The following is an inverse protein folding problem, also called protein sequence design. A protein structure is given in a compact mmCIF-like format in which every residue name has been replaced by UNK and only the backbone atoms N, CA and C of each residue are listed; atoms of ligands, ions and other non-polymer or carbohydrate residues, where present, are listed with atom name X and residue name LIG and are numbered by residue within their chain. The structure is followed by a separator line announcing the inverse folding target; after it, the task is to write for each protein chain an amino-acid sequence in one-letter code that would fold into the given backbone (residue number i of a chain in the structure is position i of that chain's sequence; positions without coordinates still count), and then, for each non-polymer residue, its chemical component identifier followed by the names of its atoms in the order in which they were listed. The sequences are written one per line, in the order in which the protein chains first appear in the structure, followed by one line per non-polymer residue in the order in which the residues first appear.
data_IF_820881578631
#
_entry.id   IF_820881578631
#
_cell.length_a   1.000
_cell.length_b   1.000
_cell.length_c   1.000
_cell.angle_alpha   90.00
_cell.angle_beta   90.00
_cell.angle_gamma   90.00
#
_symmetry.space_group_name_H-M   'P 1'
#
loop_
_entity.id
_entity.type
_entity.pdbx_description
1 polymer ?
#
# COMPACT_ATOMS: atom_id res chain seq x y z
N UNK A 1 -13.49 38.21 -16.06
CA UNK A 1 -13.35 37.23 -16.84
C UNK A 1 -12.27 36.21 -15.69
N UNK A 2 -13.35 34.73 -15.09
CA UNK A 2 -12.57 33.60 -14.73
C UNK A 2 -12.34 33.35 -15.90
N UNK A 3 -11.27 32.47 -16.25
CA UNK A 3 -10.72 31.69 -17.17
C UNK A 3 -11.09 30.29 -16.19
N UNK A 4 -12.06 29.80 -16.68
CA UNK A 4 -12.90 28.63 -16.55
C UNK A 4 -11.44 27.38 -16.93
N UNK A 5 -10.21 27.72 -16.10
CA UNK A 5 -9.28 26.46 -17.02
C UNK A 5 -9.65 25.67 -16.75
N UNK A 6 -10.29 24.52 -17.76
CA UNK A 6 -10.15 22.85 -17.74
C UNK A 6 -9.14 22.61 -16.82
N UNK A 7 -9.29 21.89 -15.84
CA UNK A 7 -8.28 21.02 -14.93
C UNK A 7 -7.99 19.98 -15.80
N UNK A 8 -6.52 20.16 -16.28
CA UNK A 8 -6.09 18.86 -16.84
C UNK A 8 -5.87 18.05 -16.20
N UNK A 9 -5.46 16.44 -16.23
CA UNK A 9 -5.40 15.31 -15.58
C UNK A 9 -4.01 15.90 -14.77
N UNK A 10 -4.19 14.97 -13.63
CA UNK A 10 -3.23 15.26 -12.64
C UNK A 10 -1.94 15.02 -12.94
N UNK A 11 -1.01 15.01 -13.04
CA UNK A 11 0.43 15.35 -13.68
C UNK A 11 1.19 13.93 -12.40
N UNK A 12 1.00 12.85 -12.96
CA UNK A 12 1.56 11.88 -12.14
C UNK A 12 2.99 11.35 -12.38
N UNK A 13 3.96 10.92 -11.18
CA UNK A 13 5.08 10.88 -11.80
C UNK A 13 5.50 9.56 -10.51
N UNK A 14 6.52 9.10 -10.74
CA UNK A 14 7.00 7.65 -10.15
C UNK A 14 7.66 7.94 -9.51
N UNK A 15 8.31 6.71 -8.20
CA UNK A 15 8.80 7.41 -7.05
C UNK A 15 10.57 7.45 -7.27
N UNK A 16 10.83 7.36 -8.60
CA UNK A 16 12.33 7.67 -9.09
C UNK A 16 12.36 8.63 -9.68
N UNK A 17 11.51 9.43 -10.29
CA UNK A 17 11.47 10.56 -10.48
C UNK A 17 11.40 11.83 -9.44
N UNK A 18 10.16 11.40 -8.48
CA UNK A 18 10.02 11.96 -7.51
C UNK A 18 11.33 11.99 -6.35
N UNK A 19 12.18 11.26 -6.39
CA UNK A 19 13.64 11.05 -5.64
C UNK A 19 14.27 12.37 -6.00
N UNK A 20 14.52 12.41 -7.88
CA UNK A 20 14.98 13.43 -8.57
C UNK A 20 14.77 14.63 -8.50
N UNK A 21 13.66 14.89 -8.43
CA UNK A 21 12.90 15.99 -7.83
C UNK A 21 13.25 16.66 -6.52
N UNK A 22 12.88 15.64 -5.45
CA UNK A 22 13.47 16.11 -4.18
C UNK A 22 15.25 16.72 -4.42
N UNK A 23 15.91 15.99 -5.00
CA UNK A 23 17.27 16.43 -4.77
C UNK A 23 17.49 17.62 -5.63
N UNK A 24 16.46 18.06 -6.30
CA UNK A 24 16.65 19.01 -7.45
C UNK A 24 15.51 20.15 -6.18
N UNK A 25 14.98 19.97 -5.31
CA UNK A 25 14.64 21.36 -4.26
C UNK A 25 13.32 21.20 -4.16
N UNK A 26 12.28 20.70 -5.20
CA UNK A 26 10.87 20.18 -4.60
C UNK A 26 10.04 19.69 -3.49
N UNK A 27 9.24 20.32 -3.16
CA UNK A 27 8.69 19.97 -1.77
C UNK A 27 7.70 18.68 -1.75
N UNK A 28 8.29 17.44 -1.15
CA UNK A 28 7.41 16.48 -0.46
C UNK A 28 6.41 16.88 0.79
N UNK A 29 5.11 16.41 0.14
CA UNK A 29 3.64 16.61 0.62
C UNK A 29 3.32 15.65 0.97
N UNK A 30 3.25 15.16 2.09
CA UNK A 30 2.59 13.81 2.91
C UNK A 30 1.27 13.86 3.23
N UNK A 31 -0.23 13.55 2.73
CA UNK A 31 -1.36 13.73 2.92
C UNK A 31 -1.77 12.74 3.55
N UNK A 32 -0.87 12.02 4.63
CA UNK A 32 -1.30 11.13 5.78
C UNK A 32 -1.36 10.98 6.68
N UNK A 33 -2.29 10.83 7.59
CA UNK A 33 -2.47 11.13 9.14
C UNK A 33 -0.95 11.20 9.92
N UNK A 34 -1.01 11.86 10.92
CA UNK A 34 0.30 11.99 11.79
C UNK A 34 0.76 11.17 12.38
N UNK A 35 -0.43 10.60 12.73
CA UNK A 35 -0.17 8.84 13.38
C UNK A 35 0.33 7.77 12.53
N UNK A 36 -0.10 8.08 11.16
CA UNK A 36 0.83 7.03 9.95
C UNK A 36 2.37 7.30 9.54
N UNK A 37 2.69 8.55 9.36
CA UNK A 37 3.66 9.59 9.68
C UNK A 37 4.96 9.61 10.60
N UNK A 38 3.97 9.05 11.60
CA UNK A 38 4.94 8.99 13.36
C UNK A 38 5.41 7.67 13.02
N UNK A 39 4.86 6.90 12.70
CA UNK A 39 5.04 5.02 12.72
C UNK A 39 5.98 5.32 11.56
N UNK A 40 5.63 5.48 10.36
CA UNK A 40 6.73 5.67 9.00
C UNK A 40 6.71 6.57 8.20
N UNK A 41 8.00 7.06 7.81
CA UNK A 41 8.18 8.52 7.17
C UNK A 41 9.13 8.67 6.19
N UNK A 42 8.83 9.24 4.87
CA UNK A 42 9.94 9.53 4.49
C UNK A 42 11.34 10.00 4.64
N UNK A 43 12.57 9.10 4.29
CA UNK A 43 13.33 10.02 4.80
C UNK A 43 14.10 10.94 3.48
N UNK A 44 13.93 11.92 3.93
CA UNK A 44 13.79 12.96 2.85
C UNK A 44 14.05 15.03 3.52
N UNK A 45 14.98 15.32 3.15
CA UNK A 45 15.17 16.76 3.55
C UNK A 45 13.77 17.79 3.48
N UNK A 46 13.43 17.77 2.40
CA UNK A 46 12.01 19.03 2.45
C UNK A 46 11.09 18.41 1.87
N UNK A 47 10.50 17.44 3.47
CA UNK A 47 9.43 16.99 3.19
C UNK A 47 8.07 17.42 4.55
N UNK A 48 7.10 17.76 3.93
CA UNK A 48 5.57 18.64 5.14
C UNK A 48 4.69 17.55 5.17
N UNK A 49 3.85 17.57 6.36
CA UNK A 49 2.79 16.70 6.64
C UNK A 49 1.99 17.05 6.54
N UNK A 50 0.67 17.30 5.93
CA UNK A 50 -0.49 17.92 5.51
C UNK A 50 -1.52 16.76 5.66
N UNK A 51 -2.03 16.51 6.44
CA UNK A 51 -3.08 15.30 6.19
C UNK A 51 -4.05 15.68 5.32
N UNK A 52 -4.85 14.93 4.64
CA UNK A 52 -5.70 15.23 3.98
C UNK A 52 -6.73 16.08 4.24
N UNK A 53 -7.44 15.58 5.31
CA UNK A 53 -8.71 16.65 6.24
C UNK A 53 -8.45 18.13 6.10
N UNK A 54 -6.94 18.35 6.73
CA UNK A 54 -6.63 19.39 6.86
C UNK A 54 -6.14 20.27 5.59
N UNK A 55 -6.62 19.69 4.70
CA UNK A 55 -5.29 20.61 3.44
C UNK A 55 -6.70 21.29 2.52
N UNK A 56 -8.33 21.72 3.29
CA UNK A 56 -8.82 22.85 2.91
C UNK A 56 -8.79 23.68 3.69
N UNK A 57 -8.03 23.73 4.74
CA UNK A 57 -7.36 24.85 5.61
C UNK A 57 -6.12 25.47 5.42
N UNK A 58 -4.71 24.42 5.33
CA UNK A 58 -3.69 24.20 5.37
C UNK A 58 -3.25 24.83 3.98
N UNK A 59 -3.89 24.60 3.17
CA UNK A 59 -3.27 24.71 1.63
C UNK A 59 -2.76 25.92 1.22
N UNK A 60 -3.08 26.83 1.80
CA UNK A 60 -1.84 28.38 1.78
C UNK A 60 -0.92 28.59 2.81
N UNK A 61 -0.29 27.12 3.01
CA UNK A 61 0.85 27.39 3.47
C UNK A 61 1.89 26.50 3.04
N UNK A 62 1.54 26.18 1.72
CA UNK A 62 2.08 25.77 0.62
C UNK A 62 2.98 26.33 -0.24
N UNK A 63 4.27 26.48 -0.77
CA UNK A 63 4.97 27.53 -1.62
C UNK A 63 4.32 27.38 -3.37
N UNK A 64 4.01 28.16 -3.68
CA UNK A 64 2.98 28.71 -4.83
C UNK A 64 4.53 28.72 -5.85
N UNK A 65 5.82 28.95 -5.59
CA UNK A 65 6.70 29.28 -6.32
C UNK A 65 7.92 27.77 -6.64
N UNK A 66 7.55 26.65 -5.82
CA UNK A 66 8.36 25.83 -6.01
C UNK A 66 7.51 23.99 -6.55
N UNK A 67 7.84 23.59 -7.01
CA UNK A 67 7.44 22.11 -7.45
C UNK A 67 7.05 21.42 -6.05
N UNK A 68 5.59 20.72 -6.15
CA UNK A 68 5.24 20.23 -5.17
C UNK A 68 4.68 19.11 -5.80
N UNK A 69 5.69 18.00 -4.94
CA UNK A 69 5.37 16.30 -5.63
C UNK A 69 4.23 15.78 -3.62
N UNK A 70 3.15 15.49 -4.28
CA UNK A 70 1.97 15.07 -2.92
C UNK A 70 2.51 13.21 -2.66
N UNK A 71 2.44 12.91 -1.50
CA UNK A 71 2.75 11.31 -1.14
C UNK A 71 1.64 10.77 -0.50
N UNK A 72 0.95 9.81 -0.69
CA UNK A 72 0.28 9.53 0.49
C UNK A 72 1.02 7.67 0.89
N UNK A 73 -0.03 6.99 0.63
CA UNK A 73 0.45 5.46 1.03
C UNK A 73 0.64 4.50 -0.37
N UNK A 74 -0.70 4.66 -0.96
CA UNK A 74 -1.04 3.92 -2.05
C UNK A 74 -0.96 5.13 -3.71
N UNK A 75 -1.30 5.78 -3.33
CA UNK A 75 -1.09 7.03 -4.15
C UNK A 75 -2.73 7.33 -4.53
N UNK A 76 -3.50 7.54 -3.98
CA UNK A 76 -5.35 7.46 -4.11
C UNK A 76 -5.64 8.95 -3.28
N UNK A 77 -4.88 9.26 -2.20
CA UNK A 77 -5.20 9.85 -1.11
C UNK A 77 -4.53 11.49 -1.78
N UNK A 78 -3.93 11.70 -2.21
CA UNK A 78 -2.50 12.30 -2.66
C UNK A 78 -3.08 12.65 -4.09
N UNK A 79 -3.52 11.99 -4.94
CA UNK A 79 -3.92 12.31 -6.33
C UNK A 79 -5.61 13.53 -5.91
N UNK A 80 -6.42 13.06 -5.05
CA UNK A 80 -7.43 13.61 -4.51
C UNK A 80 -6.28 15.40 -4.22
N UNK A 81 -6.19 15.77 -3.31
CA UNK A 81 -5.33 16.42 -2.96
C UNK A 81 -4.41 17.24 -3.88
N UNK A 82 -3.63 16.73 -4.87
CA UNK A 82 -3.32 16.95 -6.38
C UNK A 82 -4.49 17.43 -7.05
N UNK A 83 -5.64 17.43 -7.35
CA UNK A 83 -6.21 17.95 -7.77
C UNK A 83 -7.68 19.06 -7.35
N UNK A 84 -7.27 18.93 -5.70
CA UNK A 84 -7.43 20.13 -5.08
C UNK A 84 -6.88 21.27 -5.50
N UNK A 85 -5.50 21.07 -5.01
CA UNK A 85 -4.29 22.02 -5.45
C UNK A 85 -4.41 22.58 -6.53
N UNK A 86 -4.51 22.03 -7.87
CA UNK A 86 -4.60 22.04 -8.86
C UNK A 86 -5.95 22.98 -9.14
N UNK A 87 -7.13 22.64 -8.51
CA UNK A 87 -7.97 23.97 -8.51
C UNK A 87 -7.61 24.95 -7.76
N UNK A 88 -7.22 25.50 -6.44
CA UNK A 88 -6.62 26.61 -6.16
C UNK A 88 -5.66 26.87 -6.88
N UNK A 89 -5.43 26.45 -8.13
CA UNK A 89 -4.44 27.61 -9.19
C UNK A 89 -3.02 27.80 -8.72
N UNK A 90 -2.54 26.41 -8.15
CA UNK A 90 -1.42 25.64 -8.19
C UNK A 90 -0.99 24.84 -9.35
N UNK A 91 0.32 25.37 -10.30
CA UNK A 91 0.33 24.90 -11.48
C UNK A 91 1.70 23.86 -11.55
N UNK A 92 2.50 23.65 -10.39
CA UNK A 92 3.19 22.85 -10.46
C UNK A 92 3.38 21.47 -9.47
N UNK A 93 2.39 21.00 -9.48
CA UNK A 93 1.61 19.99 -8.45
C UNK A 93 2.29 18.28 -9.49
N UNK A 94 2.15 17.39 -8.31
CA UNK A 94 2.54 16.34 -9.04
C UNK A 94 2.53 14.81 -8.00
N UNK A 95 0.90 13.92 -8.34
CA UNK A 95 0.82 12.95 -7.38
C UNK A 95 2.28 11.92 -7.98
N UNK A 96 2.67 11.37 -6.67
CA UNK A 96 3.38 10.37 -6.85
C UNK A 96 2.76 8.86 -7.15
N UNK A 97 2.52 8.41 -7.81
CA UNK A 97 1.96 6.77 -8.47
C UNK A 97 2.71 6.19 -7.29
N UNK A 98 1.65 5.33 -7.20
CA UNK A 98 1.66 3.99 -5.92
C UNK A 98 2.21 4.31 -4.74
N UNK A 99 2.62 5.85 -4.12
CA UNK A 99 2.96 6.29 -2.92
C UNK A 99 4.38 5.35 -1.87
N UNK A 100 4.18 5.55 -0.59
CA UNK A 100 4.90 5.34 0.55
C UNK A 100 5.32 3.76 -0.58
N UNK A 101 4.10 2.66 -0.57
CA UNK A 101 4.47 1.60 -1.23
C UNK A 101 5.53 1.33 -2.14
N UNK A 102 5.19 2.32 -2.96
CA UNK A 102 6.15 2.12 -4.14
C UNK A 102 7.83 2.38 -3.83
N UNK A 103 7.65 3.68 -2.96
CA UNK A 103 9.00 4.36 -2.67
C UNK A 103 9.62 2.90 -1.94
N UNK A 104 9.00 2.65 -1.35
CA UNK A 104 9.71 1.48 -0.25
C UNK A 104 10.39 0.18 -1.33
N UNK A 105 9.48 -0.34 -1.87
CA UNK A 105 9.49 -1.37 -2.86
C UNK A 105 10.65 -1.11 -3.87
N UNK A 106 10.92 0.52 -4.27
CA UNK A 106 12.05 0.62 -4.85
C UNK A 106 13.55 0.78 -3.92
N UNK A 107 13.24 0.08 -2.81
CA UNK A 107 14.32 0.26 -1.88
C UNK A 107 14.94 2.25 -1.50
N UNK A 108 14.16 2.86 -1.24
CA UNK A 108 14.30 4.25 -0.97
C UNK A 108 14.54 4.34 0.37
N UNK A 109 15.24 5.40 1.33
CA UNK A 109 15.28 5.56 2.17
C UNK A 109 13.98 5.93 2.94
N UNK A 110 13.46 5.52 4.35
CA UNK A 110 12.27 5.53 5.04
C UNK A 110 12.74 5.86 6.86
N UNK A 111 12.26 6.45 7.55
CA UNK A 111 12.24 6.93 8.72
C UNK A 111 11.26 5.67 9.82
N UNK A 112 11.44 5.06 10.24
CA UNK A 112 10.60 4.15 11.49
C UNK A 112 10.74 2.80 11.43
N UNK A 113 9.73 1.92 12.02
CA UNK A 113 9.74 0.79 12.28
C UNK A 113 8.47 0.32 11.48
N UNK A 114 9.08 -0.73 10.47
CA UNK A 114 7.71 -1.31 9.75
C UNK A 114 7.34 -2.42 10.77
N UNK A 115 6.44 -2.35 11.16
CA UNK A 115 5.46 -3.63 11.55
C UNK A 115 5.82 -4.71 10.46
N UNK A 116 6.70 -5.46 10.45
CA UNK A 116 7.08 -6.38 9.25
C UNK A 116 5.86 -7.38 8.74
N UNK A 117 4.83 -6.91 7.89
CA UNK A 117 4.16 -7.76 7.63
C UNK A 117 4.41 -9.26 7.51
N UNK A 118 4.05 -10.06 7.63
CA UNK A 118 4.63 -11.60 7.96
C UNK A 118 4.75 -11.67 6.09
N UNK A 119 6.11 -11.72 5.33
CA UNK A 119 6.16 -11.99 4.27
C UNK A 119 5.71 -13.82 4.04
N UNK A 120 4.33 -13.63 3.15
CA UNK A 120 3.90 -14.68 2.82
C UNK A 120 4.60 -15.96 3.00
N UNK A 121 4.28 -16.64 4.10
CA UNK A 121 5.10 -18.16 4.24
C UNK A 121 5.31 -18.94 3.08
N UNK A 122 6.41 -18.93 2.72
CA UNK A 122 6.19 -19.90 1.70
C UNK A 122 6.11 -21.12 2.24
N UNK A 123 5.10 -21.78 2.57
CA UNK A 123 5.04 -23.01 2.95
C UNK A 123 5.41 -24.07 1.72
N UNK A 124 6.69 -23.86 1.81
CA UNK A 124 6.94 -25.08 0.50
C UNK A 124 7.01 -26.37 1.44
N UNK A 125 6.38 -27.33 1.94
CA UNK A 125 6.61 -27.93 3.02
C UNK A 125 6.24 -29.45 2.02
N UNK A 126 6.87 -29.78 1.07
CA UNK A 126 7.11 -30.62 0.15
C UNK A 126 8.22 -31.75 0.28
N UNK A 127 8.14 -32.22 1.38
CA UNK A 127 9.14 -33.19 1.92
C UNK A 127 8.24 -33.61 3.26
N UNK A 128 7.33 -34.77 3.44
CA UNK A 128 6.51 -35.62 4.26
C UNK A 128 7.49 -36.14 5.22
N UNK A 129 7.22 -36.27 6.59
CA UNK A 129 7.84 -37.66 7.05
C UNK A 129 7.17 -37.69 8.79
N UNK A 130 6.41 -38.42 9.34
CA UNK A 130 6.42 -39.04 10.81
C UNK A 130 5.41 -38.29 11.66
N UNK A 131 4.05 -38.46 11.89
CA UNK A 131 3.88 -38.46 13.48
C UNK A 131 4.60 -39.03 14.49
N UNK A 132 5.03 -38.33 15.80
CA UNK A 132 4.96 -38.44 16.62
C UNK A 132 4.45 -37.66 17.94
N UNK A 133 3.18 -37.79 18.29
CA UNK A 133 2.55 -37.63 19.63
C UNK A 133 3.29 -38.17 20.78
N UNK A 134 3.57 -37.38 22.15
CA UNK A 134 3.62 -37.87 23.34
C UNK A 134 2.20 -38.14 24.01
N UNK A 135 1.68 -39.24 24.35
CA UNK A 135 0.81 -39.86 25.13
C UNK A 135 0.88 -38.84 26.37
N UNK A 136 -0.72 -38.92 26.97
CA UNK A 136 -0.68 -38.00 28.38
C UNK A 136 -2.07 -38.82 28.58
N UNK A 137 -2.54 -39.29 28.96
CA UNK A 137 -3.30 -40.43 29.44
C UNK A 137 -5.19 -39.92 30.30
N UNK A 138 -5.96 -40.42 29.78
CA UNK A 138 -7.25 -40.65 30.58
C UNK A 138 -7.97 -39.31 30.71
N UNK A 139 -9.29 -39.31 30.52
CA UNK A 139 -10.42 -40.20 30.63
C UNK A 139 -11.68 -40.30 30.35
N UNK A 140 -12.35 -41.35 29.89
CA UNK A 140 -13.36 -42.00 29.97
C UNK A 140 -14.64 -41.08 29.65
N UNK A 141 -15.94 -42.01 28.57
CA UNK A 141 -17.36 -41.70 27.88
C UNK A 141 -17.48 -40.58 27.06
N UNK A 142 -18.47 -41.00 26.12
CA UNK A 142 -19.70 -42.47 26.06
C UNK A 142 -20.47 -41.65 24.73
N UNK A 143 -20.78 -41.81 23.61
CA UNK A 143 -21.46 -43.00 22.98
C UNK A 143 -22.18 -43.11 21.37
N UNK A 144 -22.79 -43.72 21.40
CA UNK A 144 -24.03 -43.68 20.36
C UNK A 144 -23.37 -43.81 18.76
N UNK A 145 -23.11 -44.63 18.22
CA UNK A 145 -24.11 -45.44 17.13
C UNK A 145 -25.47 -44.78 15.98
N UNK A 146 -24.56 -44.61 14.60
CA UNK A 146 -25.56 -44.96 13.90
C UNK A 146 -25.14 -45.10 11.92
N UNK A 147 -25.02 -45.57 11.29
CA UNK A 147 -24.34 -46.32 9.91
C UNK A 147 -25.25 -45.57 8.95
N UNK A 148 -24.19 -45.58 7.61
CA UNK A 148 -24.43 -45.82 6.26
C UNK A 148 -23.36 -46.12 5.19
N UNK A 149 -23.26 -47.19 4.63
CA UNK A 149 -23.34 -46.87 3.12
C UNK A 149 -22.69 -45.78 2.34
N UNK A 150 -21.24 -46.69 1.79
CA UNK A 150 -21.30 -47.01 0.52
C UNK A 150 -21.83 -46.68 -0.88
N UNK A 151 -20.56 -46.35 -1.69
CA UNK A 151 -20.31 -45.99 -2.98
C UNK A 151 -18.91 -45.23 -3.28
N UNK A 152 -18.23 -45.36 -4.10
CA UNK A 152 -17.81 -45.50 -5.34
C UNK A 152 -17.88 -44.45 -6.26
N UNK A 153 -16.74 -43.69 -6.60
CA UNK A 153 -16.71 -43.46 -7.97
C UNK A 153 -15.57 -42.06 -7.34
N UNK A 154 -14.10 -42.33 -7.60
CA UNK A 154 -12.65 -41.49 -7.71
C UNK A 154 -12.94 -41.89 -9.64
N UNK A 155 -12.13 -40.69 -10.27
CA UNK A 155 -12.16 -40.51 -11.39
C UNK A 155 -11.89 -41.62 -12.54
N UNK A 156 -12.15 -41.92 -13.77
CA UNK A 156 -11.60 -42.31 -14.94
C UNK A 156 -11.71 -41.70 -15.78
N UNK A 157 -10.95 -40.82 -17.09
CA UNK A 157 -11.12 -39.97 -18.20
C UNK A 157 -11.02 -40.65 -19.26
N UNK A 158 -11.85 -39.91 -19.75
CA UNK A 158 -12.15 -40.18 -21.48
C UNK A 158 -11.10 -40.67 -22.26
N UNK A 159 -11.28 -41.56 -23.66
CA UNK A 159 -10.89 -42.49 -24.16
C UNK A 159 -10.85 -41.15 -25.55
N UNK A 160 -9.71 -41.01 -26.18
CA UNK A 160 -9.90 -41.17 -27.62
C UNK A 160 -8.67 -41.96 -28.16
N UNK A 161 -9.10 -42.49 -29.82
CA UNK A 161 -8.02 -43.28 -30.79
C UNK A 161 -8.73 -44.80 -30.42
N UNK A 162 -8.99 -45.64 -30.93
CA UNK A 162 -8.80 -45.34 -32.87
C UNK A 162 -10.23 -45.24 -33.93
#
# INVERSE_FOLDING_TARGET
MIDHQTLGEAKQVCPTTTQRLVREGALLVDVRERTEVASLAFDVPAIVNIPLFEMEQRWGELPKDRELVLVCESGERSLKATYYLQFQGFTRVSNMEGGLLKWMRKGFAVIGQRYEAPAATATSSCCGGEAAEPVSAASTFCGSTAPAASSTGCCAPSPTKE
#
